data_IF_119410817988
#
_entry.id   IF_119410817988
#
_cell.length_a   1.000
_cell.length_b   1.000
_cell.length_c   1.000
_cell.angle_alpha   90.00
_cell.angle_beta   90.00
_cell.angle_gamma   90.00
#
_symmetry.space_group_name_H-M   'P 1'
#
loop_
_entity.id
_entity.type
_entity.pdbx_description
1 polymer ?
#
# COMPACT_ATOMS: atom_id res chain seq x y z
N UNK A 1 30.37 43.97 35.35
CA UNK A 1 28.74 43.50 34.91
C UNK A 1 28.86 42.86 34.10
N UNK A 2 28.93 41.49 33.70
CA UNK A 2 28.86 40.56 32.40
C UNK A 2 26.88 39.31 32.68
N UNK A 3 26.33 40.15 31.53
CA UNK A 3 25.35 39.75 31.69
C UNK A 3 25.82 38.25 30.63
N UNK A 4 25.25 37.16 31.39
CA UNK A 4 25.11 35.85 31.23
C UNK A 4 23.89 35.55 29.91
N UNK A 5 23.88 35.79 29.26
CA UNK A 5 23.05 35.50 28.28
C UNK A 5 22.55 33.75 27.88
N UNK A 6 21.88 32.89 28.72
CA UNK A 6 21.33 31.90 28.22
C UNK A 6 20.32 31.75 27.29
N UNK A 7 21.39 30.95 26.29
CA UNK A 7 20.78 30.36 24.57
C UNK A 7 19.69 29.43 24.90
N UNK A 8 18.83 29.63 25.59
CA UNK A 8 17.28 27.78 25.16
C UNK A 8 17.70 27.56 24.01
N UNK A 9 18.26 26.65 23.87
CA UNK A 9 18.00 25.66 22.69
C UNK A 9 16.97 24.56 23.00
N UNK A 10 15.90 25.11 22.47
CA UNK A 10 14.47 24.79 22.52
C UNK A 10 15.20 23.45 21.62
N UNK A 11 15.65 22.65 21.28
CA UNK A 11 15.36 21.10 20.44
C UNK A 11 14.54 20.59 20.26
N UNK A 12 13.41 21.24 19.71
CA UNK A 12 11.68 20.43 19.22
C UNK A 12 12.29 19.50 18.77
N UNK A 13 12.40 18.15 19.51
CA UNK A 13 12.98 16.72 19.36
C UNK A 13 11.03 16.32 18.96
N UNK A 14 10.68 16.00 17.78
CA UNK A 14 9.45 15.76 17.25
C UNK A 14 9.37 14.14 18.26
N UNK A 15 8.65 14.36 18.86
CA UNK A 15 7.78 13.03 19.12
C UNK A 15 7.16 12.07 18.94
N UNK A 16 7.51 10.97 18.78
CA UNK A 16 6.63 9.64 18.23
C UNK A 16 5.72 10.05 18.23
N UNK A 17 4.44 10.79 19.03
CA UNK A 17 3.14 11.02 19.11
C UNK A 17 2.91 12.39 17.47
N UNK A 18 3.97 13.17 17.59
CA UNK A 18 3.77 14.43 16.72
C UNK A 18 3.38 14.19 15.51
N UNK A 19 5.01 13.07 15.07
CA UNK A 19 5.18 11.97 13.71
C UNK A 19 4.03 11.41 13.73
N UNK A 20 3.46 10.72 14.13
CA UNK A 20 1.65 10.02 14.01
C UNK A 20 0.72 11.04 13.76
N UNK A 21 0.48 12.01 14.17
CA UNK A 21 -0.53 13.33 14.04
C UNK A 21 -0.10 13.79 12.51
N UNK A 22 1.22 14.34 12.56
CA UNK A 22 1.49 14.70 10.96
C UNK A 22 0.94 13.30 9.85
N UNK A 23 1.61 12.15 10.34
CA UNK A 23 0.55 11.31 9.20
C UNK A 23 -0.82 11.54 9.23
N UNK A 24 -1.90 11.43 10.11
CA UNK A 24 -2.79 11.43 10.12
C UNK A 24 -3.54 12.73 9.57
N UNK A 25 -3.10 13.74 9.24
CA UNK A 25 -3.11 15.18 8.61
C UNK A 25 -2.66 15.07 7.18
N UNK A 26 -1.86 14.47 6.80
CA UNK A 26 -1.41 14.15 6.00
C UNK A 26 -2.63 13.21 5.28
N UNK A 27 -2.58 12.20 5.48
CA UNK A 27 -4.08 11.40 5.13
C UNK A 27 -5.12 11.69 4.81
N UNK A 28 -5.70 12.59 5.57
CA UNK A 28 -7.27 13.15 5.81
C UNK A 28 -7.06 14.34 4.62
N UNK A 29 -5.29 15.04 4.54
CA UNK A 29 -5.47 15.91 3.00
C UNK A 29 -5.40 15.44 1.86
N UNK A 30 -4.61 13.94 1.90
CA UNK A 30 -4.61 13.44 0.69
C UNK A 30 -6.42 13.04 0.63
N UNK A 31 -6.58 12.66 1.01
CA UNK A 31 -8.01 11.96 0.60
C UNK A 31 -9.23 13.09 0.36
N UNK A 32 -8.85 14.29 1.24
CA UNK A 32 -9.85 15.58 0.91
C UNK A 32 -9.32 16.18 -0.54
N UNK A 33 -8.11 16.25 -0.69
CA UNK A 33 -7.65 16.54 -1.67
C UNK A 33 -7.66 16.40 -3.33
N UNK A 34 -7.71 14.56 -3.09
CA UNK A 34 -8.22 14.04 -4.56
C UNK A 34 -9.73 13.57 -4.34
N UNK A 35 -10.47 13.93 -3.62
CA UNK A 35 -11.70 13.82 -3.61
C UNK A 35 -12.06 12.21 -3.63
N UNK A 36 -11.58 11.81 -2.38
CA UNK A 36 -11.66 10.40 -2.02
C UNK A 36 -13.09 10.41 -1.38
N UNK A 37 -14.16 9.10 -1.61
CA UNK A 37 -15.30 8.93 -1.32
C UNK A 37 -15.21 7.86 -0.23
N UNK A 38 -14.78 7.84 0.95
CA UNK A 38 -14.69 6.47 1.96
C UNK A 38 -15.93 5.89 2.09
N UNK A 39 -16.24 4.45 1.88
CA UNK A 39 -17.01 3.58 1.85
C UNK A 39 -16.58 2.65 3.57
N UNK A 40 -18.43 2.42 4.22
CA UNK A 40 -17.58 1.62 5.12
C UNK A 40 -17.82 0.04 4.58
N UNK A 41 -16.63 -1.05 5.70
CA UNK A 41 -17.00 -2.58 5.02
C UNK A 41 -18.11 -3.28 4.82
N UNK A 42 -18.89 -2.62 5.57
CA UNK A 42 -20.54 -3.60 5.35
C UNK A 42 -20.97 -2.55 3.90
N UNK A 43 -20.79 -1.67 3.48
CA UNK A 43 -21.28 -0.96 1.87
C UNK A 43 -20.27 -1.89 1.19
N UNK A 44 -18.75 -2.27 1.67
CA UNK A 44 -18.24 -2.88 0.25
C UNK A 44 -18.45 -4.04 0.26
N UNK A 45 -18.69 -4.72 1.31
CA UNK A 45 -19.10 -6.17 1.69
C UNK A 45 -20.77 -6.26 0.68
N UNK A 46 -21.63 -5.59 0.86
CA UNK A 46 -22.99 -5.61 0.66
C UNK A 46 -22.68 -5.27 -1.32
N UNK A 47 -21.83 -4.89 -1.78
CA UNK A 47 -21.59 -4.17 -3.21
C UNK A 47 -20.89 -5.21 -3.92
N UNK A 48 -21.01 -6.17 -3.07
CA UNK A 48 -19.59 -7.79 -3.78
C UNK A 48 -18.14 -7.33 -3.46
N UNK A 49 -17.92 -7.26 -2.57
CA UNK A 49 -16.39 -6.25 -2.40
C UNK A 49 -15.81 -5.63 -3.85
N UNK A 50 -16.58 -4.80 -4.49
CA UNK A 50 -16.20 -3.60 -5.10
C UNK A 50 -16.10 -2.04 -4.76
N UNK A 51 -15.57 -1.31 -5.33
CA UNK A 51 -15.83 -0.04 -5.41
C UNK A 51 -15.73 0.59 -7.04
N UNK A 52 -17.12 1.75 -6.78
CA UNK A 52 -17.31 2.68 -7.42
C UNK A 52 -15.63 3.60 -7.92
N UNK A 53 -15.39 3.18 -9.30
CA UNK A 53 -14.19 4.35 -9.81
C UNK A 53 -14.35 5.74 -9.91
N UNK A 54 -15.53 5.56 -11.05
CA UNK A 54 -15.90 6.69 -11.25
C UNK A 54 -16.67 7.69 -10.00
N UNK A 55 -16.35 7.35 -9.06
CA UNK A 55 -16.96 8.41 -7.49
C UNK A 55 -16.12 8.17 -6.78
N UNK A 56 -14.43 7.87 -7.26
CA UNK A 56 -13.68 7.50 -6.77
C UNK A 56 -13.43 7.01 -4.61
N UNK A 57 -14.76 6.16 -5.07
CA UNK A 57 -14.82 4.90 -3.64
C UNK A 57 -13.52 4.34 -2.97
N UNK A 58 -13.12 4.78 -2.01
CA UNK A 58 -12.12 3.69 -1.14
C UNK A 58 -12.72 2.92 -0.08
N UNK A 59 -12.84 1.53 0.30
CA UNK A 59 -13.30 1.10 1.34
C UNK A 59 -11.91 1.61 2.45
N UNK A 60 -12.79 1.88 3.81
CA UNK A 60 -11.58 1.76 5.12
C UNK A 60 -11.86 0.77 5.42
N UNK A 61 -10.29 0.05 5.90
CA UNK A 61 -10.53 -1.66 6.10
C UNK A 61 -9.73 -1.34 7.50
N UNK A 62 -10.78 -1.51 8.52
CA UNK A 62 -10.40 -0.96 9.83
C UNK A 62 -9.57 -1.54 10.59
N UNK A 63 -9.39 -3.29 10.13
CA UNK A 63 -8.11 -3.98 10.84
C UNK A 63 -6.49 -3.61 10.62
N UNK A 64 -6.40 -3.49 9.34
CA UNK A 64 -5.38 -2.96 8.30
C UNK A 64 -4.96 -1.24 8.53
N UNK A 65 -6.00 -0.75 8.54
CA UNK A 65 -5.91 0.88 8.67
C UNK A 65 -5.73 1.49 6.93
N UNK A 66 -6.35 0.61 6.37
CA UNK A 66 -5.64 0.57 4.17
C UNK A 66 -6.63 1.15 4.04
N UNK A 67 -6.56 2.10 3.08
CA UNK A 67 -8.17 2.13 2.57
C UNK A 67 -7.65 1.76 0.81
N UNK A 68 -8.75 1.10 0.34
CA UNK A 68 -8.45 0.42 -0.27
C UNK A 68 -9.46 1.09 -1.71
N UNK A 69 -9.29 1.25 -2.96
CA UNK A 69 -10.10 1.36 -3.94
C UNK A 69 -9.70 0.10 -4.91
N UNK A 70 -10.48 -0.52 -5.45
CA UNK A 70 -10.27 -2.11 -6.71
C UNK A 70 -11.14 -1.39 -8.02
N UNK A 71 -10.17 -1.49 -8.74
CA UNK A 71 -10.05 -0.74 -10.21
C UNK A 71 -10.33 -2.31 -10.67
N UNK A 72 -9.45 -3.13 -10.69
CA UNK A 72 -10.48 -4.99 -11.60
C UNK A 72 -10.13 -5.65 -10.35
N UNK A 73 -10.75 -6.33 -10.33
CA UNK A 73 -10.65 -7.29 -9.83
C UNK A 73 -9.42 -8.54 -9.94
N UNK A 74 -9.25 -8.52 -11.34
CA UNK A 74 -8.55 -9.79 -12.21
C UNK A 74 -9.68 -11.10 -12.37
N UNK A 75 -9.06 -11.44 -13.17
CA UNK A 75 -10.22 -12.59 -13.88
C UNK A 75 -9.12 -14.28 -13.38
N UNK A 76 -7.92 -14.33 -12.65
CA UNK A 76 -7.29 -15.77 -11.97
C UNK A 76 -8.09 -16.18 -11.30
N UNK A 77 -7.04 -16.75 -10.25
CA UNK A 77 -7.26 -17.32 -9.40
C UNK A 77 -6.61 -16.95 -8.11
N UNK A 78 -7.80 -17.33 -6.97
CA UNK A 78 -6.95 -16.69 -5.36
C UNK A 78 -5.83 -17.83 -5.19
N UNK A 79 -5.07 -17.01 -4.13
CA UNK A 79 -3.96 -18.39 -3.60
C UNK A 79 -4.78 -19.21 -3.02
N UNK A 80 -4.22 -20.40 -3.26
CA UNK A 80 -5.02 -21.16 -2.20
C UNK A 80 -4.27 -21.67 -1.10
N UNK A 81 -4.93 -21.81 0.24
CA UNK A 81 -4.27 -22.23 1.48
C UNK A 81 -3.37 -22.73 1.54
N UNK A 82 -2.28 -22.30 2.15
CA UNK A 82 -1.32 -23.42 2.37
C UNK A 82 -0.60 -23.86 1.07
N UNK A 83 -0.31 -22.44 0.23
CA UNK A 83 0.22 -22.85 -1.47
C UNK A 83 0.97 -21.49 -1.20
N UNK A 84 1.97 -21.23 -1.97
CA UNK A 84 3.19 -20.61 -2.22
C UNK A 84 2.93 -20.01 -3.63
N UNK A 85 2.80 -18.95 -4.23
CA UNK A 85 2.44 -18.32 -5.42
C UNK A 85 3.46 -17.01 -5.75
N UNK A 86 4.10 -17.23 -7.08
CA UNK A 86 4.76 -16.37 -7.02
C UNK A 86 3.69 -15.11 -8.02
N UNK A 87 4.66 -13.79 -7.51
CA UNK A 87 3.29 -12.46 -7.69
C UNK A 87 4.37 -11.38 -8.51
N UNK A 88 4.29 -11.56 -9.83
CA UNK A 88 4.77 -10.01 -10.38
C UNK A 88 3.88 -8.89 -10.00
N UNK A 89 4.61 -7.86 -9.65
CA UNK A 89 3.96 -6.48 -9.27
C UNK A 89 4.34 -5.33 -10.19
N UNK A 90 3.59 -4.78 -10.53
CA UNK A 90 4.08 -3.11 -10.77
C UNK A 90 3.03 -2.54 -10.04
N UNK A 91 3.77 -1.09 -10.01
CA UNK A 91 3.36 -0.41 -8.97
C UNK A 91 4.01 0.92 -8.86
N UNK A 92 3.21 1.89 -8.63
CA UNK A 92 3.68 3.40 -8.30
C UNK A 92 3.57 3.64 -6.77
N UNK A 93 4.23 4.25 -6.34
CA UNK A 93 4.65 4.48 -4.68
C UNK A 93 4.58 6.26 -4.59
N UNK A 94 3.87 6.47 -3.70
CA UNK A 94 4.25 8.20 -3.45
C UNK A 94 4.00 8.12 -2.05
N UNK A 95 4.99 8.46 -1.19
CA UNK A 95 5.14 9.29 0.03
C UNK A 95 4.40 10.81 -0.08
N UNK A 96 3.21 10.93 0.40
CA UNK A 96 2.88 12.16 0.06
C UNK A 96 2.55 13.01 1.74
N UNK A 97 3.88 12.41 2.48
CA UNK A 97 4.12 13.63 3.77
C UNK A 97 5.32 14.09 3.27
N UNK A 98 6.21 13.26 2.49
CA UNK A 98 7.89 13.83 2.06
C UNK A 98 8.11 14.30 0.55
N UNK A 99 7.27 13.60 -0.22
CA UNK A 99 6.78 13.53 -1.70
C UNK A 99 7.92 13.12 -2.66
N UNK A 100 8.33 11.97 -2.13
CA UNK A 100 9.01 11.02 -2.54
C UNK A 100 8.26 9.94 -3.39
N UNK A 101 8.48 9.72 -4.36
CA UNK A 101 8.06 8.58 -5.47
C UNK A 101 9.26 7.27 -6.36
N UNK A 102 9.03 6.62 -5.92
CA UNK A 102 9.25 4.80 -6.49
C UNK A 102 8.10 4.62 -7.38
N UNK A 103 8.77 4.18 -8.43
CA UNK A 103 7.92 2.95 -9.81
C UNK A 103 8.81 2.55 -10.57
N UNK A 104 7.77 1.30 -10.76
CA UNK A 104 8.26 0.06 -11.98
C UNK A 104 7.31 0.29 -13.43
N UNK A 105 6.42 1.23 -13.21
CA UNK A 105 4.87 1.49 -14.30
C UNK A 105 5.82 1.74 -15.47
N UNK A 106 6.56 2.78 -15.24
CA UNK A 106 7.13 3.67 -17.19
C UNK A 106 8.04 2.05 -17.72
N UNK A 107 8.08 0.38 -17.62
CA UNK A 107 9.15 -0.16 -18.08
C UNK A 107 8.02 -1.21 -18.42
N UNK A 108 8.28 -1.60 -19.31
CA UNK A 108 7.62 -3.10 -19.88
C UNK A 108 8.32 -4.18 -19.16
N UNK A 109 9.49 -4.03 -18.87
CA UNK A 109 10.34 -5.22 -18.84
C UNK A 109 11.04 -5.52 -17.23
N UNK A 110 10.62 -4.61 -16.26
CA UNK A 110 11.00 -4.76 -14.91
C UNK A 110 9.60 -4.40 -13.85
N UNK A 111 9.56 -5.61 -13.76
CA UNK A 111 8.36 -6.58 -12.68
C UNK A 111 8.85 -6.35 -11.05
N UNK A 112 8.51 -6.00 -10.10
CA UNK A 112 9.11 -6.95 -9.01
C UNK A 112 8.21 -7.82 -8.79
N UNK A 113 9.27 -9.38 -8.59
CA UNK A 113 8.75 -10.62 -7.46
C UNK A 113 8.81 -10.71 -6.19
N UNK A 114 7.70 -10.82 -5.63
CA UNK A 114 7.19 -11.25 -4.50
C UNK A 114 6.73 -12.26 -4.36
N UNK A 115 7.03 -13.70 -4.19
CA UNK A 115 6.75 -14.90 -3.14
C UNK A 115 5.56 -14.84 -2.04
N UNK A 116 4.29 -14.81 -2.21
CA UNK A 116 3.07 -15.10 -1.10
C UNK A 116 3.14 -16.54 -1.32
N UNK A 117 2.66 -16.20 0.48
CA UNK A 117 2.22 -17.66 1.10
C UNK A 117 0.40 -17.10 1.50
N UNK A 118 -0.21 -18.45 2.05
CA UNK A 118 -1.68 -17.85 2.24
C UNK A 118 -1.48 -19.42 3.46
N UNK A 119 -1.78 -18.34 4.81
CA UNK A 119 -2.14 -19.82 5.83
C UNK A 119 -3.45 -18.99 6.44
N UNK A 120 -4.30 -19.88 5.86
CA UNK A 120 -6.06 -19.73 6.36
C UNK A 120 -6.10 -18.69 5.64
N UNK A 121 -6.51 -16.78 6.93
CA UNK A 121 -7.13 -15.73 6.30
C UNK A 121 -5.64 -15.06 6.09
N UNK A 122 -4.32 -15.11 6.77
CA UNK A 122 -2.94 -14.72 6.96
C UNK A 122 -2.06 -14.94 5.16
N UNK A 123 -2.18 -13.55 4.87
CA UNK A 123 -0.81 -13.59 3.41
C UNK A 123 0.54 -13.53 4.53
N UNK A 124 2.02 -13.60 4.05
CA UNK A 124 3.13 -13.54 4.29
C UNK A 124 3.68 -13.20 2.34
N UNK A 125 4.52 -12.63 2.79
CA UNK A 125 5.35 -12.33 1.80
C UNK A 125 6.57 -12.32 1.83
N UNK A 126 7.65 -11.88 0.91
CA UNK A 126 8.87 -11.52 0.60
C UNK A 126 9.11 -11.25 -0.55
N UNK A 127 9.83 -10.01 -1.00
CA UNK A 127 10.55 -9.83 -2.17
C UNK A 127 11.42 -10.89 -2.60
N UNK A 128 11.77 -10.65 -3.41
CA UNK A 128 12.88 -11.77 -4.61
C UNK A 128 13.59 -11.01 -5.14
N UNK A 129 13.04 -10.04 -6.33
CA UNK A 129 13.68 -8.76 -7.04
C UNK A 129 13.14 -7.78 -7.70
N UNK A 130 13.52 -6.98 -7.58
CA UNK A 130 12.87 -5.48 -8.35
C UNK A 130 13.17 -4.54 -7.94
N UNK A 131 13.11 -3.57 -8.19
CA UNK A 131 12.92 -1.75 -7.66
C UNK A 131 12.40 -1.79 -6.20
N UNK A 132 11.64 -2.86 -5.01
CA UNK A 132 11.18 -2.04 -4.15
C UNK A 132 12.37 -3.34 -3.27
N UNK A 133 12.87 -4.88 -3.72
CA UNK A 133 13.49 -5.56 -3.51
C UNK A 133 15.24 -4.87 -3.16
N UNK A 134 15.17 -4.16 -4.09
CA UNK A 134 16.81 -3.45 -4.25
C UNK A 134 16.69 -2.12 -3.30
N UNK A 135 15.52 -1.38 -3.55
CA UNK A 135 15.70 -0.03 -2.12
C UNK A 135 14.99 -0.67 -0.90
N UNK A 136 13.70 -1.42 -0.57
CA UNK A 136 13.84 -1.38 0.99
C UNK A 136 14.20 -3.07 1.27
N UNK A 137 14.96 -3.42 0.42
CA UNK A 137 15.33 -5.03 1.27
C UNK A 137 13.60 -6.39 0.66
N UNK A 138 13.77 -7.72 1.23
CA UNK A 138 13.46 -8.48 0.97
C UNK A 138 11.65 -8.01 1.90
N UNK A 139 11.37 -6.86 2.36
CA UNK A 139 10.55 -6.95 3.67
C UNK A 139 9.13 -6.20 2.66
N UNK A 140 8.11 -7.50 2.29
CA UNK A 140 7.17 -6.87 1.40
C UNK A 140 6.29 -5.83 2.31
N UNK A 141 5.65 -4.66 2.60
CA UNK A 141 4.74 -3.82 2.77
C UNK A 141 3.50 -4.46 2.93
N UNK A 142 2.86 -4.66 4.67
CA UNK A 142 1.43 -5.64 4.89
C UNK A 142 0.06 -5.15 3.86
N UNK A 143 0.46 -4.22 3.93
CA UNK A 143 -0.83 -2.89 2.86
C UNK A 143 -0.62 -3.69 1.51
N UNK A 144 0.19 -3.77 1.38
CA UNK A 144 0.18 -4.76 -0.37
C UNK A 144 -0.49 -5.83 -0.47
N UNK A 145 -0.26 -6.63 0.87
CA UNK A 145 -1.31 -8.07 1.01
C UNK A 145 -2.66 -8.27 1.29
N UNK A 146 -3.13 -6.68 1.94
CA UNK A 146 -4.54 -6.52 2.13
C UNK A 146 -5.42 -6.79 1.03
N UNK A 147 -5.16 -6.38 -0.35
CA UNK A 147 -5.83 -6.74 -1.69
C UNK A 147 -6.27 -8.12 -2.23
N UNK A 148 -5.46 -9.43 -1.65
CA UNK A 148 -5.04 -10.66 -1.91
C UNK A 148 -6.31 -11.18 -1.08
N UNK A 149 -7.31 -10.78 -0.57
CA UNK A 149 -8.23 -11.34 0.60
C UNK A 149 -9.57 -11.15 -0.94
N UNK A 150 -9.43 -9.78 -2.02
CA UNK A 150 -10.94 -9.43 -2.48
C UNK A 150 -10.61 -9.59 -4.07
N UNK A 151 -9.07 -9.60 -4.22
CA UNK A 151 -8.55 -9.72 -5.85
C UNK A 151 -8.59 -11.60 -6.26
N UNK A 152 -8.15 -11.19 -7.90
CA UNK A 152 -7.91 -12.69 -8.21
C UNK A 152 -6.54 -12.44 -9.49
N UNK A 153 -5.30 -13.56 -9.04
CA UNK A 153 -4.17 -13.42 -9.77
C UNK A 153 -4.48 -13.62 -11.19
N UNK A 154 -4.79 -13.28 -12.42
CA UNK A 154 -4.40 -13.50 -13.51
C UNK A 154 -3.29 -13.96 -14.33
N UNK A 155 -2.48 -14.54 -15.22
CA UNK A 155 -1.59 -14.80 -15.71
C UNK A 155 -2.00 -13.94 -16.91
N UNK A 156 0.00 -13.76 -17.17
CA UNK A 156 -0.60 -12.33 -18.49
C UNK A 156 -0.74 -13.04 -19.61
N UNK A 157 -2.04 -13.42 -19.75
CA UNK A 157 -2.59 -13.64 -21.35
C UNK A 157 -3.46 -12.51 -21.86
N UNK A 158 -3.45 -12.97 -23.22
CA UNK A 158 -3.97 -11.53 -23.86
C UNK A 158 -5.76 -11.42 -23.71
N UNK A 159 -6.30 -12.52 -22.79
CA UNK A 159 -7.45 -12.81 -22.87
C UNK A 159 -7.99 -12.39 -21.36
N UNK A 160 -7.42 -12.69 -20.51
CA UNK A 160 -7.78 -12.07 -18.75
C UNK A 160 -7.03 -11.45 -18.13
N UNK A 161 -8.13 -10.13 -16.97
CA UNK A 161 -7.59 -9.13 -16.90
C UNK A 161 -7.23 -9.09 -15.43
N UNK A 162 -5.80 -8.20 -15.28
CA UNK A 162 -5.19 -8.58 -14.51
C UNK A 162 -5.54 -7.88 -13.21
N UNK A 163 -5.15 -7.77 -11.91
CA UNK A 163 -5.80 -7.00 -10.73
C UNK A 163 -5.45 -5.97 -10.88
N UNK A 164 -5.73 -4.95 -10.04
CA UNK A 164 -5.51 -3.37 -10.40
C UNK A 164 -6.20 -2.90 -8.75
N UNK A 165 -5.08 -2.27 -8.28
CA UNK A 165 -5.83 -1.43 -6.71
C UNK A 165 -5.16 -0.11 -6.69
N UNK A 166 -5.80 0.46 -5.58
CA UNK A 166 -4.99 1.78 -5.60
C UNK A 166 -5.32 1.71 -3.68
N UNK A 167 -4.20 2.29 -3.25
CA UNK A 167 -3.92 2.45 -1.58
C UNK A 167 -3.66 3.18 -0.90
N UNK A 168 -4.19 3.86 0.43
CA UNK A 168 -3.79 4.60 0.98
C UNK A 168 -3.12 3.58 2.30
N UNK A 169 -1.88 3.55 2.58
CA UNK A 169 -1.17 2.53 3.38
C UNK A 169 -0.42 3.05 4.71
N UNK A 170 -1.60 3.38 5.75
CA UNK A 170 -0.48 3.94 7.00
C UNK A 170 0.83 3.50 7.26
N UNK A 171 2.01 4.01 7.94
CA UNK A 171 3.25 3.69 8.00
C UNK A 171 3.15 2.36 8.43
N UNK A 172 1.99 1.51 9.70
CA UNK A 172 1.90 0.33 10.46
C UNK A 172 2.37 -0.64 9.11
N UNK A 173 1.29 -0.08 7.83
CA UNK A 173 1.13 -1.20 7.30
C UNK A 173 2.15 -1.08 5.96
N UNK A 174 3.14 -0.18 6.13
CA UNK A 174 4.25 0.65 5.06
C UNK A 174 5.88 -0.42 5.09
N UNK A 175 6.32 0.17 4.51
CA UNK A 175 7.97 -0.41 4.01
C UNK A 175 8.59 -0.22 5.70
N UNK A 176 9.75 -1.52 5.81
CA UNK A 176 10.59 -1.03 6.90
C UNK A 176 11.01 0.37 7.46
N UNK A 177 11.09 1.30 5.99
CA UNK A 177 11.50 2.37 6.32
C UNK A 177 10.20 3.52 7.12
N UNK A 178 9.14 3.14 6.36
CA UNK A 178 7.98 4.04 6.17
C UNK A 178 7.50 3.81 8.22
N UNK A 179 7.04 2.26 8.65
CA UNK A 179 7.71 2.66 9.68
C UNK A 179 7.82 2.91 11.01
N UNK A 180 9.69 3.20 9.98
CA UNK A 180 10.94 3.60 11.15
C UNK A 180 10.45 5.32 11.41
N UNK A 181 10.32 6.02 10.29
CA UNK A 181 9.83 7.38 9.95
C UNK A 181 8.71 7.92 9.87
N UNK A 182 7.36 6.59 9.98
CA UNK A 182 6.26 6.92 10.44
C UNK A 182 5.56 8.07 9.22
N UNK A 183 5.85 7.87 8.46
CA UNK A 183 4.92 8.14 6.60
C UNK A 183 4.23 7.52 6.23
N UNK A 184 2.89 7.88 5.58
CA UNK A 184 2.11 6.84 4.86
C UNK A 184 2.44 6.74 3.39
N UNK A 185 2.04 5.85 2.31
CA UNK A 185 2.30 6.14 1.11
C UNK A 185 0.91 5.53 0.44
N UNK A 186 0.63 5.97 -0.45
CA UNK A 186 -0.19 6.11 -1.81
C UNK A 186 0.60 4.74 -2.36
N UNK A 187 -0.13 4.05 -3.05
CA UNK A 187 -0.14 3.14 -4.06
C UNK A 187 -0.71 3.10 -5.10
N UNK A 188 -0.28 2.45 -6.10
CA UNK A 188 -1.36 1.88 -7.64
C UNK A 188 -0.68 0.77 -7.86
N UNK A 189 -1.18 -0.35 -7.90
CA UNK A 189 -0.83 -1.79 -7.56
C UNK A 189 -1.57 -2.66 -9.21
N UNK A 190 -0.78 -3.65 -9.82
CA UNK A 190 -1.41 -4.24 -10.53
C UNK A 190 -0.42 -5.51 -10.22
N UNK A 191 -1.15 -7.06 -9.86
CA UNK A 191 -0.73 -7.98 -9.90
C UNK A 191 -1.09 -8.85 -10.55
N UNK A 192 -0.22 -9.73 -11.29
CA UNK A 192 0.15 -10.39 -12.09
C UNK A 192 0.67 -11.94 -11.37
N UNK A 193 0.18 -13.31 -11.86
CA UNK A 193 0.67 -14.66 -11.41
C UNK A 193 2.07 -15.18 -12.07
N UNK A 194 2.87 -15.22 -11.51
CA UNK A 194 3.85 -15.80 -12.62
C UNK A 194 3.69 -17.27 -12.98
N UNK A 195 3.56 -17.33 -14.01
CA UNK A 195 3.60 -18.78 -15.23
C UNK A 195 4.46 -20.20 -14.20
#
# INVERSE_FOLDING_TARGET
MFILAALWSCDDYETYGDKKNKEREAITNFISSNNIKEITENEFVLKGCTTDTAKHEYVYLSKSGVWMQIIRKGEGEKIENQKRVNVLVRFEEYDFLNGNSLSNMASSYIFDKMTVYRDGSTYTASFVSGVMASTYSASVPTGWLVPLDYVTLARPTSDQALAEVKLIVPHSQGTSQAQSYVYPCYYHIIYEREK
#
